data_IF_710553056789
#
_entry.id   IF_710553056789
#
_cell.length_a   1.000
_cell.length_b   1.000
_cell.length_c   1.000
_cell.angle_alpha   90.00
_cell.angle_beta   90.00
_cell.angle_gamma   90.00
#
_symmetry.space_group_name_H-M   'P 1'
#
loop_
_entity.id
_entity.type
_entity.pdbx_description
1 polymer ?
#
# COMPACT_ATOMS: atom_id res chain seq x y z
N UNK A 1 41.68 33.63 -7.95
CA UNK A 1 41.30 32.65 -8.88
C UNK A 1 41.38 31.33 -8.35
N UNK A 2 42.69 31.23 -7.69
CA UNK A 2 42.96 29.89 -7.16
C UNK A 2 41.99 28.98 -6.31
N UNK A 3 41.63 30.01 -5.60
CA UNK A 3 40.79 29.72 -3.89
C UNK A 3 39.50 29.16 -4.77
N UNK A 4 38.58 29.81 -5.24
CA UNK A 4 37.79 29.62 -6.12
C UNK A 4 37.71 27.84 -6.98
N UNK A 5 39.13 27.69 -7.59
CA UNK A 5 38.94 26.72 -8.15
C UNK A 5 39.35 25.62 -7.06
N UNK A 6 39.77 25.75 -6.07
CA UNK A 6 40.07 24.36 -5.27
C UNK A 6 38.51 24.17 -4.56
N UNK A 7 37.96 25.36 -4.36
CA UNK A 7 36.61 25.00 -3.51
C UNK A 7 35.98 24.17 -4.20
N UNK A 8 35.54 24.48 -6.07
CA UNK A 8 34.90 24.01 -6.68
C UNK A 8 35.37 22.33 -7.48
N UNK A 9 36.78 22.52 -7.42
CA UNK A 9 37.32 20.55 -7.39
C UNK A 9 36.67 20.33 -5.89
N UNK A 10 37.11 20.63 -4.37
CA UNK A 10 36.56 20.08 -3.01
C UNK A 10 34.68 19.86 -3.21
N UNK A 11 33.90 20.47 -3.79
CA UNK A 11 32.85 20.45 -3.81
C UNK A 11 32.27 19.12 -5.00
N UNK A 12 33.26 18.83 -6.39
CA UNK A 12 32.78 18.38 -7.26
C UNK A 12 33.27 16.85 -6.74
N UNK A 13 34.59 16.61 -6.12
CA UNK A 13 34.98 15.47 -5.19
C UNK A 13 33.64 15.13 -3.90
N UNK A 14 33.11 15.89 -3.37
CA UNK A 14 32.12 16.04 -2.09
C UNK A 14 31.00 15.42 -3.15
N UNK A 15 30.10 15.82 -4.07
CA UNK A 15 29.26 15.24 -4.74
C UNK A 15 29.41 13.72 -5.25
N UNK A 16 30.73 13.77 -5.79
CA UNK A 16 31.04 12.46 -6.10
C UNK A 16 31.33 11.21 -5.44
N UNK A 17 31.60 11.67 -4.25
CA UNK A 17 31.89 11.02 -2.80
C UNK A 17 30.21 10.37 -2.41
N UNK A 18 29.71 11.24 -2.66
CA UNK A 18 28.10 10.88 -2.03
C UNK A 18 27.11 9.15 -2.53
N UNK A 19 27.02 8.31 -1.66
CA UNK A 19 26.79 7.57 -2.32
C UNK A 19 25.04 7.32 -3.16
N UNK A 20 24.69 6.63 -4.00
CA UNK A 20 23.84 6.77 -4.47
C UNK A 20 22.80 6.14 -3.57
N UNK A 21 22.00 6.29 -2.70
CA UNK A 21 21.27 5.45 -1.72
C UNK A 21 20.07 4.99 -2.91
N UNK A 22 19.85 3.62 -3.24
CA UNK A 22 18.21 2.92 -4.02
C UNK A 22 17.72 3.24 -2.94
N UNK A 23 16.63 4.12 -2.72
CA UNK A 23 15.49 4.23 -1.91
C UNK A 23 14.20 2.88 -1.56
N UNK A 24 13.66 2.88 -0.74
CA UNK A 24 12.49 2.26 -0.81
C UNK A 24 11.09 2.63 -1.47
N UNK A 25 10.62 1.56 -2.66
CA UNK A 25 9.53 1.98 -3.95
C UNK A 25 8.54 1.73 -2.54
N UNK A 26 7.51 3.07 -3.37
CA UNK A 26 6.13 3.19 -2.43
C UNK A 26 5.07 3.41 -3.44
N UNK A 27 3.97 2.32 -3.49
CA UNK A 27 2.91 2.87 -4.62
C UNK A 27 1.71 3.56 -3.99
N UNK A 28 0.51 3.64 -4.46
CA UNK A 28 -0.91 3.91 -4.24
C UNK A 28 -1.97 3.61 -5.24
N UNK A 29 -2.23 2.64 -4.48
CA UNK A 29 -3.31 1.89 -5.62
C UNK A 29 -4.87 2.03 -5.11
N UNK A 30 -5.71 1.99 -5.20
CA UNK A 30 -7.19 2.10 -4.56
C UNK A 30 -7.71 0.44 -4.42
N UNK A 31 -8.18 -0.08 -3.25
CA UNK A 31 -8.79 -1.31 -3.20
C UNK A 31 -9.47 -1.94 -4.43
N UNK A 32 -10.41 -3.05 -3.77
CA UNK A 32 -10.78 -3.88 -4.57
C UNK A 32 -10.16 -4.12 -5.47
N UNK A 33 -9.21 -4.01 -6.55
CA UNK A 33 -8.31 -4.21 -7.60
C UNK A 33 -8.45 -5.87 -8.12
N UNK A 34 -8.56 -5.92 -9.32
CA UNK A 34 -9.16 -7.10 -10.10
C UNK A 34 -7.51 -7.85 -9.89
N UNK A 35 -7.33 -8.81 -9.85
CA UNK A 35 -6.35 -9.90 -9.92
C UNK A 35 -5.57 -10.11 -11.68
N UNK A 36 -4.36 -9.96 -11.55
CA UNK A 36 -3.35 -9.16 -12.73
C UNK A 36 -3.84 -7.86 -13.14
N UNK A 37 -4.27 -7.16 -11.69
CA UNK A 37 -3.68 -5.45 -12.38
C UNK A 37 -2.68 -5.57 -11.86
N UNK A 38 -2.05 -4.48 -12.54
CA UNK A 38 -0.75 -3.56 -12.65
C UNK A 38 -0.55 -2.62 -11.26
N UNK A 39 -0.06 -2.97 -10.35
CA UNK A 39 -0.04 -1.77 -9.61
C UNK A 39 1.49 -0.93 -10.06
N UNK A 40 2.49 -1.26 -10.90
CA UNK A 40 3.75 -0.12 -11.16
C UNK A 40 4.60 -1.14 -11.73
N UNK A 41 5.73 -0.35 -12.13
CA UNK A 41 6.75 -1.28 -12.83
C UNK A 41 8.29 -1.20 -12.10
N UNK A 42 8.04 -2.45 -11.01
CA UNK A 42 8.98 -2.26 -10.01
C UNK A 42 10.47 -2.79 -10.64
N UNK A 43 10.50 -3.24 -11.45
CA UNK A 43 12.08 -3.22 -12.17
C UNK A 43 12.39 -1.72 -12.51
N UNK A 44 11.85 -0.80 -13.46
CA UNK A 44 12.14 0.18 -13.94
C UNK A 44 12.59 0.90 -12.61
N UNK A 45 11.63 1.17 -11.60
CA UNK A 45 12.01 1.84 -10.70
C UNK A 45 13.04 1.38 -9.69
N UNK A 46 13.16 0.36 -9.50
CA UNK A 46 14.90 -0.14 -8.87
C UNK A 46 15.92 -0.05 -10.02
N UNK A 47 16.08 -0.18 -10.94
CA UNK A 47 17.21 -0.19 -12.14
C UNK A 47 17.14 -1.65 -12.01
N UNK A 48 16.64 -2.65 -11.82
CA UNK A 48 16.83 -3.95 -12.58
C UNK A 48 16.65 -4.28 -13.75
N UNK A 49 17.58 -5.25 -14.34
CA UNK A 49 16.92 -6.17 -15.86
C UNK A 49 16.01 -7.10 -15.42
N UNK A 50 15.22 -7.34 -16.54
CA UNK A 50 14.34 -8.41 -16.73
C UNK A 50 15.25 -10.13 -16.68
N UNK A 51 15.96 -9.97 -17.32
CA UNK A 51 16.37 -11.37 -17.06
C UNK A 51 17.05 -11.47 -15.27
N UNK A 52 17.33 -10.65 -15.16
CA UNK A 52 18.08 -10.71 -13.71
C UNK A 52 16.50 -11.12 -12.41
N UNK A 53 15.45 -10.50 -12.76
CA UNK A 53 14.43 -11.10 -11.84
C UNK A 53 14.33 -12.46 -11.89
N UNK A 54 14.10 -13.55 -13.11
CA UNK A 54 14.06 -14.56 -13.33
C UNK A 54 15.31 -15.44 -13.08
N UNK A 55 16.45 -15.00 -13.06
CA UNK A 55 17.68 -15.00 -12.72
C UNK A 55 17.92 -15.78 -11.32
N UNK A 56 17.33 -14.30 -11.04
CA UNK A 56 17.54 -14.34 -9.09
C UNK A 56 16.35 -14.88 -8.44
N UNK A 57 15.25 -15.38 -9.09
CA UNK A 57 13.75 -15.80 -8.72
C UNK A 57 13.58 -14.51 -7.62
N UNK A 58 13.26 -13.88 -8.36
CA UNK A 58 12.85 -12.35 -7.87
C UNK A 58 11.02 -12.44 -7.48
N UNK A 59 10.88 -12.89 -5.82
CA UNK A 59 9.56 -12.83 -5.29
C UNK A 59 9.21 -11.61 -4.51
N UNK A 60 8.02 -11.06 -4.09
CA UNK A 60 7.10 -10.64 -2.91
C UNK A 60 6.80 -11.19 -1.86
N UNK A 61 7.84 -11.35 -0.69
CA UNK A 61 7.25 -11.86 0.57
C UNK A 61 6.71 -10.99 1.17
N UNK A 62 5.43 -11.45 2.16
CA UNK A 62 4.97 -10.68 3.07
C UNK A 62 6.00 -10.72 4.51
N UNK A 63 5.94 -9.71 5.47
CA UNK A 63 6.58 -9.84 6.49
C UNK A 63 5.93 -10.49 7.67
N UNK A 64 4.48 -10.88 7.76
CA UNK A 64 3.71 -11.07 8.38
C UNK A 64 2.54 -11.83 8.33
N UNK A 65 1.90 -12.13 7.24
CA UNK A 65 1.04 -12.43 6.66
C UNK A 65 1.02 -13.64 5.31
N UNK A 66 0.54 -15.13 5.42
CA UNK A 66 1.14 -16.17 4.79
C UNK A 66 -0.14 -15.65 3.15
N UNK A 67 -0.64 -14.98 3.16
CA UNK A 67 -1.61 -14.17 1.81
C UNK A 67 -0.57 -13.51 1.06
N UNK A 68 -0.26 -13.82 -0.58
CA UNK A 68 0.55 -13.47 -1.25
C UNK A 68 -0.30 -12.31 -2.18
N UNK A 69 -0.76 -11.23 -1.42
CA UNK A 69 -1.59 -10.05 -2.40
C UNK A 69 -0.68 -9.55 -3.15
N UNK A 70 0.45 -9.64 -3.67
CA UNK A 70 1.03 -8.82 -4.85
C UNK A 70 2.20 -10.16 -5.41
N UNK A 71 2.57 -9.95 -6.36
CA UNK A 71 3.92 -10.82 -6.95
C UNK A 71 4.50 -9.53 -8.32
N UNK A 72 5.38 -10.59 -8.50
CA UNK A 72 6.05 -9.94 -9.66
C UNK A 72 6.11 -10.33 -11.19
N UNK A 73 5.35 -9.99 -12.31
CA UNK A 73 5.38 -10.30 -13.63
C UNK A 73 7.01 -10.62 -14.23
N UNK A 74 7.66 -11.66 -14.47
CA UNK A 74 8.90 -11.99 -14.98
C UNK A 74 9.26 -11.11 -16.45
N UNK A 75 8.76 -10.97 -17.18
CA UNK A 75 8.06 -10.55 -18.66
C UNK A 75 8.35 -9.50 -18.38
N UNK A 76 7.52 -8.61 -17.74
CA UNK A 76 7.00 -7.06 -18.12
C UNK A 76 8.03 -6.26 -16.52
N UNK A 77 8.91 -7.04 -16.14
CA UNK A 77 9.01 -6.04 -14.81
C UNK A 77 8.08 -5.56 -13.97
N UNK A 78 6.92 -5.57 -13.83
CA UNK A 78 5.76 -5.22 -13.52
C UNK A 78 5.46 -5.96 -12.00
N UNK A 79 5.07 -5.27 -11.17
CA UNK A 79 4.08 -5.48 -9.71
C UNK A 79 2.58 -5.64 -9.90
N UNK A 80 2.12 -6.77 -9.90
CA UNK A 80 0.82 -6.95 -10.36
C UNK A 80 0.01 -7.48 -8.97
N UNK A 81 -1.23 -7.55 -8.69
CA UNK A 81 -2.09 -7.98 -8.12
C UNK A 81 -2.27 -9.22 -7.98
N UNK A 82 -2.01 -10.23 -6.78
CA UNK A 82 -2.66 -11.71 -7.15
C UNK A 82 -3.71 -12.24 -6.29
N UNK A 83 -3.85 -11.59 -5.11
CA UNK A 83 -5.14 -11.85 -4.40
C UNK A 83 -5.97 -9.94 -4.52
N UNK A 84 -7.58 -10.13 -4.65
CA UNK A 84 -8.09 -9.01 -3.71
C UNK A 84 -7.62 -8.54 -2.53
N UNK A 85 -7.25 -7.24 -2.38
CA UNK A 85 -7.17 -6.13 -1.14
C UNK A 85 -8.17 -5.74 -0.83
N UNK A 86 -8.52 -5.91 0.04
CA UNK A 86 -9.57 -5.50 0.75
C UNK A 86 -9.42 -4.58 1.93
N UNK A 87 -9.57 -3.40 2.38
CA UNK A 87 -9.35 -2.57 2.89
C UNK A 87 -9.58 -2.55 4.36
N UNK A 88 -10.39 -3.14 4.66
CA UNK A 88 -11.08 -3.49 5.58
C UNK A 88 -10.90 -4.71 6.44
N UNK A 89 -10.81 -5.57 5.84
CA UNK A 89 -10.07 -6.80 6.34
C UNK A 89 -8.35 -6.98 6.95
N UNK A 90 -7.56 -5.57 5.82
CA UNK A 90 -6.37 -5.29 6.77
C UNK A 90 -6.16 -4.62 7.38
N UNK A 91 -7.16 -3.04 7.81
CA UNK A 91 -6.19 -2.17 8.40
C UNK A 91 -7.39 -1.66 8.98
N UNK A 92 -8.97 -2.27 9.02
CA UNK A 92 -10.08 -1.78 9.56
C UNK A 92 -10.28 -0.16 9.63
N UNK A 93 -10.62 0.00 11.14
CA UNK A 93 -10.47 1.68 11.14
C UNK A 93 -9.21 2.39 10.93
N UNK A 94 -8.21 2.35 10.50
CA UNK A 94 -6.87 2.84 9.98
C UNK A 94 -7.05 4.07 9.92
N UNK A 95 -6.45 5.05 9.96
CA UNK A 95 -6.14 6.16 9.05
C UNK A 95 -4.96 6.09 8.67
N UNK A 96 -4.42 5.42 7.96
CA UNK A 96 -3.66 4.96 7.01
C UNK A 96 -3.41 3.56 6.95
N UNK A 97 -3.63 2.97 5.79
CA UNK A 97 -3.43 1.59 4.85
C UNK A 97 -2.18 1.54 4.67
N UNK A 98 -1.73 0.72 4.89
CA UNK A 98 -0.05 0.78 4.20
C UNK A 98 0.13 -1.36 4.48
N UNK A 99 0.66 -1.69 3.46
CA UNK A 99 1.28 -3.00 3.72
C UNK A 99 2.44 -2.75 3.17
N UNK A 100 3.24 -3.81 4.07
CA UNK A 100 4.59 -3.49 3.52
C UNK A 100 4.98 -4.69 3.20
N UNK A 101 5.80 -5.21 1.73
CA UNK A 101 6.33 -5.93 1.50
C UNK A 101 7.57 -5.67 1.16
N UNK A 102 8.39 -7.21 0.69
CA UNK A 102 9.75 -7.07 0.53
C UNK A 102 9.64 -7.79 -1.04
N UNK A 103 10.26 -7.47 -1.75
CA UNK A 103 11.10 -7.51 -3.23
C UNK A 103 12.58 -8.26 -2.66
N UNK A 104 12.28 -9.73 -2.45
CA UNK A 104 13.31 -10.51 -2.48
C UNK A 104 14.42 -11.03 -3.72
N UNK A 105 15.51 -11.23 -3.90
CA UNK A 105 16.39 -11.37 -5.13
C UNK A 105 17.21 -12.23 -4.52
N UNK A 106 17.16 -13.40 -4.85
CA UNK A 106 18.10 -14.66 -4.50
C UNK A 106 19.69 -14.51 -5.07
N UNK A 107 20.79 -14.79 -4.74
CA UNK A 107 22.40 -15.14 -5.75
C UNK A 107 22.87 -14.03 -6.02
N UNK A 108 23.27 -12.52 -5.43
CA UNK A 108 23.45 -12.61 -4.07
C UNK A 108 21.90 -11.89 -3.64
N UNK A 109 21.82 -12.56 -2.02
CA UNK A 109 20.28 -12.08 -1.19
C UNK A 109 21.12 -10.49 -1.01
N UNK A 110 19.43 -9.84 -2.30
CA UNK A 110 19.22 -8.41 -1.98
C UNK A 110 17.63 -7.97 -1.83
N UNK A 111 17.00 -7.47 -1.13
CA UNK A 111 16.02 -7.17 0.01
C UNK A 111 15.62 -5.91 -0.80
N UNK A 112 14.18 -5.43 -1.00
CA UNK A 112 13.80 -3.98 -1.36
C UNK A 112 12.64 -3.90 -0.57
N UNK A 113 12.52 -2.71 0.16
CA UNK A 113 11.21 -2.24 0.41
C UNK A 113 10.10 -2.28 -0.21
N UNK A 114 9.04 -2.92 -0.25
CA UNK A 114 7.89 -2.10 -1.42
C UNK A 114 7.09 -1.53 -0.15
N UNK A 115 6.40 -0.46 -0.36
CA UNK A 115 5.16 -0.22 0.90
C UNK A 115 4.25 0.50 -0.55
N UNK A 116 3.06 -0.50 -0.16
CA UNK A 116 1.66 -0.24 -1.17
C UNK A 116 0.94 0.92 -0.34
N UNK A 117 0.24 1.25 -0.34
CA UNK A 117 -0.49 2.71 0.04
C UNK A 117 -2.03 2.16 -0.19
N UNK A 118 -3.04 1.66 0.09
CA UNK A 118 -4.23 0.99 -0.30
C UNK A 118 -5.23 2.41 0.35
N UNK A 119 -5.91 2.87 -0.93
CA UNK A 119 -6.97 4.00 -0.65
C UNK A 119 -8.16 3.53 -0.59
N UNK A 120 -8.88 4.04 0.15
CA UNK A 120 -10.16 3.60 0.50
C UNK A 120 -11.52 3.75 -0.67
N UNK A 121 -12.24 2.96 -0.93
CA UNK A 121 -13.36 3.15 -1.94
C UNK A 121 -14.38 2.74 -1.77
N UNK A 122 -15.63 3.66 -1.22
CA UNK A 122 -17.10 3.77 -1.11
C UNK A 122 -17.50 2.08 -1.69
N UNK A 123 -17.54 1.08 -1.29
CA UNK A 123 -17.96 -0.30 -1.95
C UNK A 123 -18.65 -0.91 -0.90
N UNK A 124 -19.20 -0.25 0.40
CA UNK A 124 -19.80 -0.52 1.67
C UNK A 124 -20.94 0.55 1.41
N UNK A 125 -21.85 -0.27 2.37
CA UNK A 125 -23.55 0.51 2.44
C UNK A 125 -23.26 0.71 3.68
N UNK A 126 -23.66 1.54 4.51
CA UNK A 126 -24.48 1.77 6.03
C UNK A 126 -24.94 0.54 6.12
N UNK A 127 -25.29 -0.34 7.38
CA UNK A 127 -25.99 -0.64 7.97
C UNK A 127 -26.48 -0.82 9.56
N UNK A 128 -27.84 -1.27 9.75
CA UNK A 128 -28.40 -0.84 11.15
C UNK A 128 -28.10 -2.43 11.35
N UNK A 129 -27.71 -2.32 12.74
CA UNK A 129 -27.65 -3.52 13.26
C UNK A 129 -28.95 -4.72 13.74
N UNK A 130 -30.16 -3.94 12.93
CA UNK A 130 -31.44 -4.61 13.12
C UNK A 130 -31.95 -4.39 11.92
N UNK A 131 -32.89 -5.40 11.13
CA UNK A 131 -33.04 -4.93 10.34
C UNK A 131 -34.47 -4.40 10.17
N UNK A 132 -34.96 -4.34 11.59
CA UNK A 132 -36.77 -3.73 12.28
C UNK A 132 -36.43 -3.28 13.05
N UNK A 133 -36.47 -2.11 13.60
CA UNK A 133 -36.76 -1.80 15.07
C UNK A 133 -38.24 -1.50 15.08
N UNK A 134 -38.54 -1.52 16.08
CA UNK A 134 -40.19 -1.33 17.35
C UNK A 134 -39.75 -0.48 18.34
N UNK A 135 -40.44 0.96 18.20
CA UNK A 135 -40.30 1.81 19.23
C UNK A 135 -41.76 2.05 20.57
N UNK A 136 -41.76 2.09 21.21
CA UNK A 136 -43.11 2.17 22.14
C UNK A 136 -43.06 3.38 22.99
N UNK A 137 -43.96 4.33 22.46
CA UNK A 137 -43.77 5.77 22.82
C UNK A 137 -45.44 5.99 23.62
N UNK A 138 -44.69 6.41 24.97
CA UNK A 138 -46.27 6.56 25.50
C UNK A 138 -47.25 7.87 25.17
N UNK A 139 -48.18 7.76 24.84
CA UNK A 139 -49.14 8.91 24.38
C UNK A 139 -49.34 10.10 25.17
N UNK A 140 -48.75 9.97 26.62
CA UNK A 140 -48.23 11.47 27.58
C UNK A 140 -47.13 12.17 27.35
N UNK A 141 -46.52 11.63 25.75
CA UNK A 141 -45.13 11.48 25.49
C UNK A 141 -45.11 13.84 25.38
N UNK A 142 -44.51 14.39 26.10
CA UNK A 142 -44.64 15.71 26.01
C UNK A 142 -43.92 16.31 24.48
N UNK A 143 -44.50 17.04 23.88
CA UNK A 143 -44.13 17.70 22.33
C UNK A 143 -42.22 18.38 22.73
N UNK A 144 -41.59 17.86 21.81
CA UNK A 144 -40.20 17.63 21.51
C UNK A 144 -39.27 16.64 22.40
N UNK A 145 -39.89 15.62 23.12
CA UNK A 145 -39.53 14.89 23.61
C UNK A 145 -38.66 13.76 22.36
N UNK A 146 -37.39 13.55 22.77
CA UNK A 146 -36.38 12.68 21.91
C UNK A 146 -36.15 11.40 22.08
N UNK A 147 -36.24 10.52 21.28
CA UNK A 147 -35.89 8.79 21.23
C UNK A 147 -35.05 8.05 20.54
N UNK A 148 -33.96 7.67 21.05
CA UNK A 148 -32.85 7.29 20.60
C UNK A 148 -33.42 6.26 19.87
N UNK A 149 -32.51 6.18 18.32
CA UNK A 149 -32.08 5.23 17.31
C UNK A 149 -30.53 4.90 17.89
N UNK A 150 -30.68 3.37 16.83
CA UNK A 150 -29.33 3.18 17.26
C UNK A 150 -29.14 3.40 16.02
N UNK A 151 -27.52 4.19 15.93
CA UNK A 151 -26.38 4.32 14.72
C UNK A 151 -26.37 2.97 13.78
N UNK A 152 -26.59 3.69 12.48
CA UNK A 152 -26.02 2.60 11.14
C UNK A 152 -24.19 2.86 11.78
N UNK A 153 -23.34 1.73 11.03
CA UNK A 153 -22.30 1.49 10.65
C UNK A 153 -21.92 1.57 9.65
N UNK A 154 -21.25 2.08 8.79
CA UNK A 154 -20.40 1.92 7.80
C UNK A 154 -19.11 1.47 7.84
N UNK A 155 -18.16 0.49 7.03
CA UNK A 155 -17.35 -0.33 7.13
C UNK A 155 -16.10 0.37 6.62
N UNK A 156 -16.26 1.47 5.69
CA UNK A 156 -15.52 2.16 5.36
C UNK A 156 -14.57 3.47 6.78
#
# INVERSE_FOLDING_TARGET
MASAFSLRLVLACLFISLPLVKGDVSYSILEELKRGSVIGNIANDLGLDLRMLSARKARIDTEHDDVKYCGVNYNTGELIVQERIDREGLCSKKVSCVMKQELVLENPLEIHRVNIRVQDINDNSPQFKEGSLKLEIRESAAKGATFLLDEAHDAD
#
